data_IF_668420216381
#
_entry.id   IF_668420216381
#
_cell.length_a   1.000
_cell.length_b   1.000
_cell.length_c   1.000
_cell.angle_alpha   90.00
_cell.angle_beta   90.00
_cell.angle_gamma   90.00
#
_symmetry.space_group_name_H-M   'P 1'
#
loop_
_entity.id
_entity.type
_entity.pdbx_description
1 polymer ?
#
# COMPACT_ATOMS: atom_id res chain seq x y z
N UNK A 1 2.16 11.88 14.02
CA UNK A 1 2.02 10.54 13.58
C UNK A 1 0.32 10.33 13.45
N UNK A 2 -0.20 10.00 14.93
CA UNK A 2 -1.85 9.91 14.98
C UNK A 2 -2.67 10.50 13.85
N UNK A 3 -2.47 11.86 14.20
CA UNK A 3 -3.79 12.85 13.69
C UNK A 3 -3.20 12.62 12.14
N UNK A 4 -1.95 12.49 11.49
CA UNK A 4 -1.61 12.21 9.98
C UNK A 4 -2.67 10.74 9.67
N UNK A 5 -2.49 9.56 10.17
CA UNK A 5 -3.42 8.51 9.91
C UNK A 5 -4.38 8.51 10.09
N UNK A 6 -5.24 9.81 10.94
CA UNK A 6 -6.67 9.79 11.03
C UNK A 6 -6.93 10.37 10.14
N UNK A 7 -5.89 11.37 9.34
CA UNK A 7 -6.34 12.45 8.63
C UNK A 7 -6.36 11.47 7.18
N UNK A 8 -5.24 10.82 7.22
CA UNK A 8 -4.95 10.27 5.25
C UNK A 8 -5.58 8.40 5.53
N UNK A 9 -6.63 8.18 6.83
CA UNK A 9 -6.88 6.92 6.87
C UNK A 9 -8.18 7.01 6.04
N UNK A 10 -8.67 5.81 5.35
CA UNK A 10 -10.12 5.72 4.59
C UNK A 10 -11.08 6.28 5.14
N UNK A 11 -12.40 7.30 4.40
CA UNK A 11 -13.59 7.84 4.70
C UNK A 11 -14.86 6.68 4.28
N UNK A 12 -15.46 6.66 5.06
CA UNK A 12 -17.12 5.90 4.38
C UNK A 12 -17.04 6.69 2.99
N UNK A 13 -17.02 7.23 2.62
CA UNK A 13 -17.36 7.98 1.14
C UNK A 13 -16.50 7.76 0.48
N UNK A 14 -15.38 7.32 0.30
CA UNK A 14 -13.99 7.31 -0.72
C UNK A 14 -14.16 5.47 -0.74
N UNK A 15 -14.48 4.73 0.73
CA UNK A 15 -15.13 3.26 0.44
C UNK A 15 -15.92 2.89 -0.19
N UNK A 16 -17.01 3.32 -0.70
CA UNK A 16 -18.44 3.63 -0.76
C UNK A 16 -17.98 3.70 -2.39
N UNK A 17 -17.21 4.93 -2.46
CA UNK A 17 -16.77 5.38 -4.06
C UNK A 17 -16.11 4.06 -4.81
N UNK A 18 -15.16 3.41 -4.32
CA UNK A 18 -14.42 2.33 -4.52
C UNK A 18 -15.24 1.26 -4.59
N UNK A 19 -15.83 1.13 -3.74
CA UNK A 19 -17.08 0.04 -4.03
C UNK A 19 -17.57 -0.10 -5.29
N UNK A 20 -18.52 1.15 -5.85
CA UNK A 20 -19.09 1.86 -6.92
C UNK A 20 -18.25 1.22 -7.98
N UNK A 21 -16.75 1.64 -8.18
CA UNK A 21 -15.89 1.68 -9.08
C UNK A 21 -15.91 -0.27 -9.21
N UNK A 22 -15.51 -0.62 -8.28
CA UNK A 22 -15.46 -2.48 -8.07
C UNK A 22 -17.03 -3.10 -8.66
N UNK A 23 -17.92 -2.51 -8.24
CA UNK A 23 -19.40 -3.32 -8.66
C UNK A 23 -19.60 -3.06 -10.41
N UNK A 24 -18.75 -2.07 -10.84
CA UNK A 24 -19.22 -1.70 -12.39
C UNK A 24 -18.14 -2.36 -13.29
N UNK A 25 -16.97 -2.75 -12.91
CA UNK A 25 -16.02 -3.58 -13.29
C UNK A 25 -16.58 -4.93 -13.21
N UNK A 26 -16.77 -5.32 -12.07
CA UNK A 26 -17.54 -6.80 -11.86
C UNK A 26 -18.97 -7.28 -12.52
N UNK A 27 -19.75 -5.83 -12.82
CA UNK A 27 -20.55 -6.45 -13.86
C UNK A 27 -19.81 -6.38 -15.25
N UNK A 28 -19.02 -6.41 -15.90
CA UNK A 28 -18.27 -6.48 -17.06
C UNK A 28 -18.10 -7.18 -17.17
N UNK A 29 -17.26 -7.88 -16.01
CA UNK A 29 -16.33 -8.96 -15.73
C UNK A 29 -17.56 -10.20 -15.85
N UNK A 30 -18.44 -9.96 -15.04
CA UNK A 30 -19.70 -11.32 -15.20
C UNK A 30 -20.03 -11.41 -16.58
N UNK A 31 -20.53 -9.90 -17.01
CA UNK A 31 -21.31 -10.33 -18.62
C UNK A 31 -20.52 -10.95 -18.90
N UNK A 32 -19.26 -11.18 -19.39
CA UNK A 32 -18.08 -11.95 -20.17
C UNK A 32 -17.99 -13.33 -19.46
N UNK A 33 -17.87 -13.28 -18.45
CA UNK A 33 -17.83 -14.48 -17.48
C UNK A 33 -18.33 -14.44 -15.85
N UNK A 34 -20.02 -15.52 -16.88
CA UNK A 34 -21.01 -16.08 -15.32
C UNK A 34 -20.36 -16.37 -14.43
N UNK A 35 -19.44 -17.13 -14.21
CA UNK A 35 -18.72 -18.02 -13.68
C UNK A 35 -17.60 -17.71 -13.01
N UNK A 36 -16.80 -16.26 -13.74
CA UNK A 36 -15.65 -15.88 -13.05
C UNK A 36 -16.11 -15.59 -11.53
N UNK A 37 -15.04 -15.28 -10.76
CA UNK A 37 -15.07 -15.03 -9.16
C UNK A 37 -14.16 -13.48 -9.22
N UNK A 38 -14.86 -12.50 -9.07
CA UNK A 38 -13.89 -11.31 -8.61
C UNK A 38 -13.79 -10.96 -7.15
N UNK A 39 -12.17 -10.58 -6.71
CA UNK A 39 -11.91 -10.55 -5.36
C UNK A 39 -11.28 -9.14 -5.28
N UNK A 40 -10.95 -8.08 -4.20
CA UNK A 40 -10.33 -7.32 -3.78
C UNK A 40 -9.30 -7.69 -3.25
N UNK A 41 -7.94 -7.58 -3.30
CA UNK A 41 -6.52 -7.56 -2.29
C UNK A 41 -6.19 -6.42 -2.13
N UNK A 42 -5.01 -6.38 -1.98
CA UNK A 42 -4.02 -5.66 -1.89
C UNK A 42 -4.21 -4.61 -0.68
N UNK A 43 -3.89 -3.36 -0.95
CA UNK A 43 -4.56 -2.05 0.03
C UNK A 43 -5.32 -1.56 0.24
N UNK A 44 -6.29 -1.73 -0.37
CA UNK A 44 -8.17 -2.00 -0.42
C UNK A 44 -8.56 -3.03 0.94
N UNK A 45 -8.32 -4.16 0.31
CA UNK A 45 -8.40 -5.27 1.20
C UNK A 45 -8.50 -4.97 2.47
N UNK A 46 -6.81 -4.87 2.65
CA UNK A 46 -6.19 -4.45 4.16
C UNK A 46 -6.62 -3.36 4.81
N UNK A 47 -7.03 -2.47 4.50
CA UNK A 47 -7.83 -0.87 4.65
C UNK A 47 -6.13 0.01 4.56
N UNK A 48 -4.67 -0.15 4.23
CA UNK A 48 -3.77 0.18 4.40
C UNK A 48 -3.51 1.31 3.22
N UNK A 49 -4.36 1.68 2.45
CA UNK A 49 -4.84 2.69 1.27
C UNK A 49 -4.50 3.94 1.46
N UNK A 50 -4.11 4.93 0.54
CA UNK A 50 -4.13 6.23 0.67
C UNK A 50 -5.12 6.68 -0.19
N UNK A 51 -5.89 7.74 0.03
CA UNK A 51 -6.75 8.59 -1.08
C UNK A 51 -6.66 8.17 -2.56
N UNK A 52 -5.43 8.16 -2.74
CA UNK A 52 -4.85 8.23 -4.30
C UNK A 52 -4.02 6.31 -4.50
N UNK A 53 -4.57 5.85 -3.73
CA UNK A 53 -4.00 4.53 -3.97
C UNK A 53 -5.08 3.51 -4.72
N UNK A 54 -4.36 2.33 -5.82
CA UNK A 54 -4.92 1.87 -6.48
C UNK A 54 -6.05 0.97 -5.99
N UNK A 55 -6.97 0.26 -7.26
CA UNK A 55 -8.21 -0.91 -6.50
C UNK A 55 -7.01 -2.31 -7.38
N UNK A 56 -6.77 -2.80 -6.20
CA UNK A 56 -6.02 -4.19 -7.22
C UNK A 56 -6.99 -5.43 -7.10
N UNK A 57 -7.48 -5.96 -8.40
CA UNK A 57 -8.73 -6.73 -8.25
C UNK A 57 -7.98 -8.00 -9.10
N UNK A 58 -8.13 -9.52 -8.41
CA UNK A 58 -7.80 -10.53 -9.22
C UNK A 58 -9.43 -11.35 -9.29
N UNK A 59 -9.18 -11.75 -10.52
CA UNK A 59 -10.54 -12.89 -11.40
C UNK A 59 -9.93 -13.74 -11.62
N UNK A 60 -11.07 -14.73 -10.64
CA UNK A 60 -10.58 -16.03 -10.71
C UNK A 60 -11.68 -16.94 -11.63
N UNK A 61 -11.42 -18.07 -12.32
CA UNK A 61 -11.82 -18.89 -13.24
C UNK A 61 -11.06 -19.69 -14.64
N UNK A 62 -11.42 -20.71 -15.51
CA UNK A 62 -11.20 -21.33 -15.58
C UNK A 62 -10.53 -20.91 -17.21
N UNK A 63 -9.42 -20.68 -17.29
CA UNK A 63 -8.72 -20.41 -18.47
C UNK A 63 -7.20 -20.79 -18.37
N UNK A 64 -6.89 -21.48 -19.95
CA UNK A 64 -5.26 -22.06 -20.38
C UNK A 64 -4.42 -20.74 -20.01
N UNK A 65 -4.80 -19.52 -20.17
CA UNK A 65 -3.97 -18.11 -20.20
C UNK A 65 -4.87 -17.21 -19.74
N UNK A 66 -4.24 -16.17 -19.14
CA UNK A 66 -5.18 -15.25 -18.86
C UNK A 66 -5.61 -14.59 -20.21
N UNK A 67 -6.85 -14.15 -20.23
CA UNK A 67 -7.89 -13.49 -21.66
C UNK A 67 -7.48 -12.09 -21.24
N UNK A 68 -6.66 -11.41 -20.99
CA UNK A 68 -6.47 -10.08 -20.82
C UNK A 68 -7.05 -8.79 -22.12
N UNK A 69 -7.08 -9.45 -23.24
CA UNK A 69 -7.03 -8.85 -24.47
C UNK A 69 -8.84 -8.98 -24.40
N UNK A 70 -9.60 -10.01 -24.26
CA UNK A 70 -10.60 -9.96 -24.00
C UNK A 70 -11.36 -8.80 -23.43
N UNK A 71 -10.69 -9.20 -21.80
CA UNK A 71 -11.40 -8.10 -20.79
C UNK A 71 -10.94 -6.58 -21.27
N UNK A 72 -9.89 -6.31 -21.73
CA UNK A 72 -9.60 -4.93 -22.43
C UNK A 72 -10.83 -4.24 -23.14
N UNK A 73 -10.79 -5.45 -24.39
CA UNK A 73 -12.33 -4.99 -25.15
C UNK A 73 -13.32 -4.28 -24.39
N UNK A 74 -13.77 -5.57 -23.45
CA UNK A 74 -14.72 -5.37 -22.80
C UNK A 74 -15.41 -4.69 -21.78
N UNK A 75 -14.52 -3.99 -21.56
CA UNK A 75 -13.61 -2.58 -20.70
C UNK A 75 -14.21 -0.94 -21.47
N UNK A 76 -13.24 -1.66 -22.57
CA UNK A 76 -13.54 -0.29 -23.76
C UNK A 76 -15.08 -0.02 -23.87
N UNK A 77 -15.79 -1.40 -24.68
CA UNK A 77 -17.15 -0.83 -24.77
C UNK A 77 -18.14 -1.00 -23.86
N UNK A 78 -17.58 -1.19 -22.54
CA UNK A 78 -18.39 -0.63 -21.02
C UNK A 78 -17.86 1.05 -21.09
N UNK A 79 -17.46 1.36 -21.81
CA UNK A 79 -17.15 2.64 -21.53
C UNK A 79 -16.19 3.08 -19.75
N UNK A 80 -15.81 1.99 -19.54
CA UNK A 80 -15.50 1.84 -18.19
C UNK A 80 -14.29 3.49 -17.90
N UNK A 81 -13.32 3.08 -18.58
CA UNK A 81 -11.92 4.28 -18.80
C UNK A 81 -12.10 5.46 -19.28
N UNK A 82 -13.28 5.45 -19.94
CA UNK A 82 -13.37 7.04 -20.69
C UNK A 82 -12.72 7.33 -21.61
N UNK A 83 -11.83 8.44 -21.81
CA UNK A 83 -10.64 8.95 -22.32
C UNK A 83 -9.52 8.20 -22.01
N UNK A 84 -9.57 7.79 -20.64
CA UNK A 84 -8.06 7.01 -20.26
C UNK A 84 -7.44 6.17 -20.59
N UNK A 85 -6.77 5.65 -21.22
CA UNK A 85 -5.87 4.68 -21.50
C UNK A 85 -6.35 3.54 -20.61
N UNK A 86 -6.50 2.08 -21.28
CA UNK A 86 -6.56 1.17 -20.64
C UNK A 86 -5.44 0.19 -21.22
N UNK A 87 -4.16 -0.15 -20.67
CA UNK A 87 -2.68 -0.97 -20.85
C UNK A 87 -2.70 -2.42 -20.50
N UNK A 88 -2.40 -3.26 -21.01
CA UNK A 88 -2.09 -4.22 -20.53
C UNK A 88 -0.64 -4.69 -20.74
N UNK A 89 -0.57 -5.25 -19.67
CA UNK A 89 1.01 -5.95 -19.24
C UNK A 89 1.11 -7.08 -19.08
N UNK A 90 1.68 -7.50 -20.09
CA UNK A 90 1.71 -8.98 -20.55
C UNK A 90 3.00 -9.63 -20.16
N UNK A 91 4.40 -9.17 -20.39
CA UNK A 91 5.44 -9.37 -20.44
C UNK A 91 6.28 -9.58 -18.99
N UNK A 92 5.36 -9.13 -17.78
CA UNK A 92 5.37 -9.04 -16.60
C UNK A 92 5.32 -10.52 -15.98
N UNK A 93 6.24 -11.13 -14.65
CA UNK A 93 5.72 -12.27 -13.97
C UNK A 93 4.66 -12.73 -13.60
N UNK A 94 3.81 -11.23 -13.25
CA UNK A 94 2.19 -11.53 -13.32
C UNK A 94 1.84 -10.37 -14.35
N UNK A 95 1.26 -10.84 -15.69
CA UNK A 95 0.56 -10.09 -16.15
C UNK A 95 -0.74 -9.36 -15.87
N UNK A 96 -0.92 -7.61 -15.57
CA UNK A 96 -1.63 -7.39 -15.37
C UNK A 96 -2.77 -5.88 -16.71
N UNK A 97 -3.71 -5.87 -16.18
CA UNK A 97 -4.03 -4.55 -16.96
C UNK A 97 -4.77 -3.65 -15.93
N UNK A 98 -3.73 -2.11 -16.95
CA UNK A 98 -4.13 -0.82 -15.80
C UNK A 98 -5.17 -0.34 -16.79
N UNK A 99 -6.06 0.56 -15.57
CA UNK A 99 -6.97 1.05 -15.77
C UNK A 99 -7.18 2.79 -14.83
N UNK A 100 -7.72 3.29 -15.34
CA UNK A 100 -8.21 4.74 -14.16
C UNK A 100 -9.88 4.80 -15.17
N UNK A 101 -10.76 4.89 -14.12
CA UNK A 101 -12.12 4.86 -13.68
C UNK A 101 -12.70 6.52 -14.12
N UNK A 102 -12.97 6.22 -15.03
CA UNK A 102 -13.35 7.96 -15.78
C UNK A 102 -14.30 8.87 -14.77
N UNK A 103 -14.99 8.05 -13.94
CA UNK A 103 -16.27 8.98 -13.26
C UNK A 103 -15.43 9.22 -11.91
N UNK A 104 -14.41 8.55 -11.41
CA UNK A 104 -13.91 8.69 -10.07
C UNK A 104 -12.39 8.83 -9.90
N UNK A 105 -11.67 9.04 -11.17
CA UNK A 105 -10.23 8.83 -11.57
C UNK A 105 -9.21 7.53 -10.39
N UNK A 106 -10.16 7.01 -9.80
CA UNK A 106 -9.67 5.90 -9.16
C UNK A 106 -9.08 4.57 -10.18
N UNK A 107 -7.66 4.21 -9.85
CA UNK A 107 -6.88 3.66 -10.67
C UNK A 107 -7.01 2.28 -10.61
N UNK A 108 -7.33 0.58 -11.25
CA UNK A 108 -7.60 -0.12 -11.17
C UNK A 108 -6.60 -0.61 -11.86
N UNK A 109 -6.08 -1.74 -11.36
CA UNK A 109 -4.70 -2.90 -11.89
C UNK A 109 -5.66 -4.28 -11.53
N UNK A 110 -5.90 -4.84 -12.59
CA UNK A 110 -6.38 -6.34 -13.18
C UNK A 110 -5.70 -7.42 -12.72
N UNK A 111 -5.76 -8.82 -12.23
CA UNK A 111 -4.78 -9.77 -12.86
C UNK A 111 -5.91 -10.87 -12.78
N UNK A 112 -5.18 -11.92 -13.11
CA UNK A 112 -5.85 -13.66 -12.98
C UNK A 112 -5.32 -14.63 -12.58
N UNK A 113 -5.93 -15.31 -11.76
CA UNK A 113 -5.81 -16.77 -11.44
C UNK A 113 -4.30 -16.59 -10.06
N UNK A 114 -4.51 -14.83 -9.39
CA UNK A 114 -3.18 -15.13 -8.36
C UNK A 114 -3.85 -14.97 -7.23
N UNK A 115 -3.94 -16.53 -6.43
CA UNK A 115 -4.02 -17.02 -5.20
C UNK A 115 -3.45 -15.97 -4.01
N UNK A 116 -1.82 -16.10 -3.90
CA UNK A 116 -1.06 -15.96 -3.52
C UNK A 116 -1.52 -14.07 -3.27
N UNK A 117 -2.11 -13.54 -3.51
CA UNK A 117 -2.56 -11.91 -3.07
C UNK A 117 -3.64 -12.29 -2.35
N UNK A 118 -4.31 -12.70 -2.12
CA UNK A 118 -5.24 -12.59 -1.07
C UNK A 118 -4.83 -13.68 -0.20
N UNK A 119 -4.15 -14.48 0.12
CA UNK A 119 -3.09 -15.23 1.42
C UNK A 119 -2.20 -13.73 1.63
N UNK A 120 -1.83 -13.04 0.97
CA UNK A 120 -0.89 -12.31 1.64
C UNK A 120 -1.98 -11.04 2.08
N UNK A 121 -2.73 -10.71 1.68
CA UNK A 121 -3.70 -9.65 2.60
C UNK A 121 -4.12 -9.61 4.09
N UNK A 122 -4.64 -11.41 3.76
CA UNK A 122 -4.68 -12.00 5.14
C UNK A 122 -3.77 -11.96 6.25
N UNK A 123 -2.84 -12.40 5.88
CA UNK A 123 -1.23 -12.71 6.58
C UNK A 123 -1.08 -11.03 7.12
N UNK A 124 -1.24 -9.97 6.27
CA UNK A 124 -1.28 -8.97 6.40
C UNK A 124 -2.31 -8.32 8.12
N UNK A 125 -3.16 -8.41 7.64
CA UNK A 125 -4.01 -8.09 8.35
C UNK A 125 -4.21 -9.00 9.78
N UNK A 126 -3.55 -10.36 10.01
CA UNK A 126 -3.33 -10.83 11.27
C UNK A 126 -2.32 -9.78 12.24
N UNK A 127 -1.07 -9.39 11.55
CA UNK A 127 -0.28 -8.24 12.12
C UNK A 127 -1.00 -7.05 12.20
N UNK A 128 -1.88 -6.43 11.75
CA UNK A 128 -2.23 -5.37 12.17
C UNK A 128 -3.21 -5.29 13.15
N UNK A 129 -3.66 -6.87 13.26
CA UNK A 129 -4.17 -7.02 14.86
C UNK A 129 -3.59 -7.23 16.29
N UNK A 130 -1.88 -7.83 15.69
CA UNK A 130 -0.99 -8.18 16.40
C UNK A 130 -0.32 -6.84 16.92
N UNK A 131 0.13 -5.39 15.95
CA UNK A 131 0.71 -4.44 16.16
C UNK A 131 -0.20 -3.10 15.84
N UNK A 132 -0.56 -3.06 16.67
CA UNK A 132 -1.90 -1.50 16.83
C UNK A 132 -0.75 -0.08 16.11
N UNK A 133 0.43 0.02 16.58
CA UNK A 133 1.39 0.81 15.66
C UNK A 133 1.28 0.51 14.17
N UNK A 134 1.56 -0.73 13.88
CA UNK A 134 2.13 -0.50 12.22
C UNK A 134 1.13 -0.14 11.34
N UNK A 135 -0.39 0.69 11.40
CA UNK A 135 -0.89 0.86 10.56
C UNK A 135 -0.75 2.69 10.32
N UNK A 136 -0.76 3.26 11.67
CA UNK A 136 0.33 4.82 11.68
C UNK A 136 1.14 4.54 10.97
N UNK A 137 2.39 3.30 11.28
CA UNK A 137 4.05 3.56 10.79
C UNK A 137 3.76 3.53 8.92
N UNK A 138 2.87 2.84 8.41
CA UNK A 138 2.56 2.17 7.23
C UNK A 138 2.28 3.47 6.42
N UNK A 139 1.54 4.31 7.38
CA UNK A 139 0.42 5.51 6.20
C UNK A 139 1.66 6.45 6.23
N UNK A 140 2.22 6.99 6.84
CA UNK A 140 3.54 7.90 7.11
C UNK A 140 4.42 7.53 5.96
N UNK A 141 4.72 5.78 6.40
CA UNK A 141 6.22 5.91 5.18
C UNK A 141 5.59 5.71 3.73
N UNK A 142 4.32 5.37 3.50
CA UNK A 142 3.73 5.05 2.13
C UNK A 142 3.43 6.46 1.32
N UNK A 143 2.97 7.52 2.39
CA UNK A 143 3.41 8.93 2.17
C UNK A 143 4.57 9.42 1.54
N UNK A 144 5.22 8.69 2.62
CA UNK A 144 6.49 9.42 2.68
C UNK A 144 7.23 8.65 1.03
N UNK A 145 7.04 7.63 0.84
CA UNK A 145 7.89 6.97 -0.25
C UNK A 145 7.38 7.32 -1.85
N UNK A 146 5.64 7.60 -1.28
CA UNK A 146 4.59 8.48 -2.60
C UNK A 146 5.18 9.57 -3.02
N UNK A 147 5.06 10.74 -2.31
CA UNK A 147 5.84 11.73 -2.53
C UNK A 147 7.30 12.28 -3.53
N UNK A 148 7.83 11.01 -3.57
CA UNK A 148 9.10 10.68 -4.07
C UNK A 148 9.37 10.16 -5.23
N UNK A 149 7.89 9.57 -5.56
CA UNK A 149 7.89 8.63 -6.63
C UNK A 149 8.86 7.36 -6.52
N UNK A 150 9.13 6.56 -5.10
CA UNK A 150 10.11 5.69 -4.70
C UNK A 150 8.65 4.66 -4.44
N UNK A 151 8.07 4.52 -4.50
CA UNK A 151 6.55 3.78 -4.19
C UNK A 151 6.54 2.00 -5.65
N UNK A 152 6.79 2.60 -6.43
CA UNK A 152 6.49 1.96 -7.58
C UNK A 152 7.85 1.07 -8.33
N UNK A 153 7.54 -0.22 -8.28
CA UNK A 153 8.84 -1.21 -8.48
C UNK A 153 8.96 -1.12 -10.03
N UNK A 154 7.95 -0.91 -10.76
CA UNK A 154 8.70 -0.41 -11.98
C UNK A 154 9.54 0.18 -12.41
N UNK A 155 10.32 1.64 -11.73
CA UNK A 155 11.47 2.23 -11.64
C UNK A 155 11.88 2.06 -10.51
N UNK A 156 11.90 0.86 -9.94
CA UNK A 156 12.91 0.39 -8.74
C UNK A 156 12.38 0.50 -7.34
N UNK A 157 11.66 1.50 -7.30
CA UNK A 157 11.19 1.84 -5.62
C UNK A 157 10.60 0.32 -5.07
N UNK A 158 9.90 1.00 -3.37
CA UNK A 158 9.40 -0.51 -2.85
C UNK A 158 8.12 -0.41 -3.06
N UNK A 159 7.82 -1.86 -3.38
CA UNK A 159 6.34 -2.24 -3.51
C UNK A 159 5.49 -2.25 -1.99
N UNK A 160 4.74 -1.72 -2.12
CA UNK A 160 3.86 -1.61 -0.64
C UNK A 160 3.98 -3.07 0.05
N UNK A 161 3.71 -4.19 -0.29
CA UNK A 161 4.02 -5.38 0.17
C UNK A 161 5.83 -5.42 0.68
N UNK A 162 6.64 -4.95 0.31
CA UNK A 162 7.79 -4.74 0.66
C UNK A 162 7.56 -4.12 1.65
N UNK A 163 6.93 -3.17 1.45
CA UNK A 163 7.62 -2.59 2.68
C UNK A 163 6.51 -2.58 3.87
N UNK A 164 5.33 -3.37 4.23
CA UNK A 164 4.94 -3.83 5.14
C UNK A 164 5.76 -4.45 5.52
N UNK A 165 6.28 -5.73 5.07
CA UNK A 165 6.80 -6.85 5.46
C UNK A 165 8.35 -5.81 5.96
N UNK A 166 9.10 -4.85 5.43
CA UNK A 166 10.41 -4.32 6.67
C UNK A 166 9.75 -3.62 7.79
N UNK A 167 8.42 -3.42 7.51
CA UNK A 167 7.90 -2.68 8.69
C UNK A 167 7.42 -3.94 10.02
N UNK A 168 6.97 -5.20 9.51
CA UNK A 168 6.56 -5.92 10.56
C UNK A 168 7.69 -6.46 10.81
N UNK A 169 9.09 -6.57 9.60
CA UNK A 169 10.17 -7.31 10.50
C UNK A 169 10.91 -6.13 11.51
N UNK A 170 10.80 -4.86 11.53
CA UNK A 170 11.34 -3.80 12.31
C UNK A 170 10.37 -4.07 13.75
N UNK A 171 9.62 -4.26 13.65
CA UNK A 171 8.43 -4.63 15.15
C UNK A 171 8.94 -5.79 15.65
N UNK A 172 8.74 -6.90 14.78
CA UNK A 172 9.67 -8.01 15.32
C UNK A 172 10.68 -8.36 16.29
N UNK A 173 11.67 -6.97 15.67
CA UNK A 173 13.28 -7.78 15.95
C UNK A 173 13.67 -6.48 16.69
N UNK A 174 12.31 -5.55 17.56
CA UNK A 174 12.91 -4.47 17.82
C UNK A 174 13.49 -5.01 19.34
N UNK A 175 14.91 -4.29 19.68
CA UNK A 175 15.36 -4.61 20.65
C UNK A 175 15.24 -4.24 22.07
N UNK A 176 14.47 -3.19 22.30
CA UNK A 176 14.07 -2.16 23.63
C UNK A 176 13.19 -2.46 23.64
N UNK A 177 11.86 -2.42 22.80
CA UNK A 177 10.51 -2.12 22.92
C UNK A 177 9.45 -3.34 22.15
N UNK A 178 8.78 -4.19 23.74
CA UNK A 178 8.13 -5.29 23.38
C UNK A 178 6.52 -4.74 22.50
N UNK A 179 6.84 -4.69 21.12
CA UNK A 179 6.17 -3.76 20.34
C UNK A 179 4.37 -4.43 20.42
N UNK A 180 3.92 -5.12 20.99
CA UNK A 180 2.68 -5.95 21.09
C UNK A 180 2.32 -5.43 22.15
N UNK A 181 2.67 -4.34 22.73
CA UNK A 181 2.12 -3.74 23.96
C UNK A 181 1.21 -2.43 23.71
N UNK A 182 0.48 -1.95 24.78
CA UNK A 182 -0.13 -0.26 24.98
C UNK A 182 1.27 0.39 24.70
N UNK A 183 0.57 2.02 24.81
CA UNK A 183 1.20 3.36 24.73
C UNK A 183 2.49 3.10 24.64
N UNK A 184 2.90 2.62 23.22
CA UNK A 184 4.25 2.78 22.41
C UNK A 184 4.68 4.15 21.77
N UNK A 185 5.63 4.89 21.84
CA UNK A 185 5.72 5.66 21.68
C UNK A 185 6.39 5.84 19.88
N UNK A 186 5.04 6.49 18.67
CA UNK A 186 4.99 5.55 17.25
C UNK A 186 6.06 6.70 16.72
N UNK A 187 6.78 7.95 17.33
CA UNK A 187 7.84 9.04 17.16
C UNK A 187 8.94 7.99 17.42
N UNK A 188 9.27 6.95 18.36
CA UNK A 188 10.64 6.63 18.41
C UNK A 188 10.81 5.70 17.05
N UNK A 189 10.04 4.60 17.39
CA UNK A 189 9.60 4.02 15.98
C UNK A 189 9.60 4.05 15.48
N UNK A 190 9.09 5.31 14.58
CA UNK A 190 9.31 5.75 13.19
C UNK A 190 10.72 6.63 12.93
N UNK A 191 11.68 6.77 13.89
CA UNK A 191 13.25 7.49 13.38
C UNK A 191 13.52 6.51 13.56
N UNK A 192 14.01 4.84 14.39
CA UNK A 192 14.69 3.81 14.59
C UNK A 192 14.15 3.25 13.40
N UNK A 193 13.17 2.87 12.64
CA UNK A 193 13.00 2.25 11.12
C UNK A 193 13.64 2.31 10.34
N UNK A 194 14.04 4.48 10.00
CA UNK A 194 14.19 5.45 9.54
C UNK A 194 15.96 4.86 9.45
N UNK A 195 16.73 4.87 10.78
CA UNK A 195 18.11 4.81 11.21
C UNK A 195 18.34 3.28 10.21
N UNK A 196 17.43 2.09 10.70
CA UNK A 196 17.39 0.76 10.54
C UNK A 196 17.61 0.55 9.06
N UNK A 197 16.87 0.84 8.44
CA UNK A 197 16.32 0.64 7.24
C UNK A 197 17.39 1.71 5.93
N UNK A 198 17.87 3.13 6.36
CA UNK A 198 18.77 3.70 6.44
C UNK A 198 20.18 4.16 6.77
N UNK A 199 20.52 3.59 6.95
CA UNK A 199 22.13 3.29 8.17
C UNK A 199 22.60 1.57 8.22
N UNK A 200 21.98 1.44 9.01
CA UNK A 200 22.26 0.37 9.71
C UNK A 200 22.25 -1.42 8.88
N UNK A 201 20.80 -1.56 8.32
CA UNK A 201 20.89 -2.58 7.57
C UNK A 201 21.85 -2.99 6.22
N UNK A 202 22.22 -4.27 6.29
CA UNK A 202 23.33 -4.53 5.85
C UNK A 202 22.74 -5.13 4.15
N UNK A 203 22.08 -4.27 3.58
CA UNK A 203 21.43 -4.80 1.97
C UNK A 203 22.03 -5.58 1.40
N UNK A 204 23.81 -5.56 1.46
CA UNK A 204 24.58 -6.44 0.84
C UNK A 204 24.55 -8.12 1.47
N UNK A 205 24.53 -8.17 2.30
CA UNK A 205 24.67 -9.50 2.91
C UNK A 205 23.21 -10.21 4.19
N UNK A 206 22.00 -9.33 4.53
CA UNK A 206 21.15 -9.91 4.55
C UNK A 206 19.79 -9.73 4.20
N UNK A 207 19.33 -10.89 4.61
CA UNK A 207 17.79 -11.18 4.20
C UNK A 207 16.98 -10.91 5.18
N UNK A 208 15.45 -10.44 5.04
CA UNK A 208 14.24 -10.25 5.81
C UNK A 208 13.63 -11.32 6.05
N UNK A 209 13.43 -11.84 7.37
CA UNK A 209 12.20 -13.06 7.32
C UNK A 209 11.40 -12.71 8.20
N UNK A 210 9.90 -13.09 8.16
CA UNK A 210 8.69 -12.20 9.06
C UNK A 210 8.19 -13.34 9.96
N UNK A 211 8.30 -14.64 9.06
CA UNK A 211 7.46 -16.37 9.70
C UNK A 211 8.41 -16.37 10.98
N UNK A 212 7.40 -16.94 11.95
CA UNK A 212 7.85 -17.43 13.36
C UNK A 212 8.69 -16.61 14.31
N UNK A 213 8.37 -15.53 14.16
CA UNK A 213 8.73 -14.09 14.98
C UNK A 213 9.82 -13.41 14.15
N UNK A 214 9.80 -13.24 13.19
CA UNK A 214 10.76 -13.02 12.64
C UNK A 214 12.57 -13.16 12.61
N UNK A 215 13.25 -12.93 11.85
CA UNK A 215 14.79 -13.15 11.90
C UNK A 215 15.48 -12.26 10.64
N UNK A 216 16.85 -11.75 11.09
CA UNK A 216 18.07 -11.15 10.02
C UNK A 216 18.45 -12.82 9.62
N UNK A 217 18.29 -13.15 8.47
CA UNK A 217 19.33 -13.85 7.95
C UNK A 217 20.19 -13.51 6.89
N UNK A 218 21.33 -14.40 6.59
CA UNK A 218 22.41 -14.37 5.40
C UNK A 218 21.92 -14.42 4.70
N UNK A 219 22.06 -13.72 3.38
CA UNK A 219 21.83 -13.90 1.67
C UNK A 219 22.55 -15.17 1.26
N UNK A 220 23.36 -16.03 1.99
CA UNK A 220 23.48 -17.54 1.19
C UNK A 220 22.58 -17.99 2.17
N UNK A 221 22.01 -18.22 3.40
CA UNK A 221 21.31 -18.74 4.05
C UNK A 221 20.03 -18.68 3.38
N UNK A 222 19.69 -17.88 2.65
CA UNK A 222 18.43 -17.20 2.24
C UNK A 222 18.57 -18.31 0.94
N UNK A 223 19.58 -18.05 0.28
CA UNK A 223 19.71 -18.70 -1.33
C UNK A 223 19.70 -20.27 -1.26
N UNK A 224 19.62 -21.06 -0.44
CA UNK A 224 19.68 -22.43 0.51
C UNK A 224 18.03 -22.63 0.39
N UNK A 225 17.20 -22.03 0.49
CA UNK A 225 15.65 -21.89 0.67
C UNK A 225 14.84 -21.54 -0.61
N UNK A 226 15.52 -20.83 -1.68
CA UNK A 226 15.15 -20.71 -2.76
C UNK A 226 14.93 -21.63 -3.73
N UNK A 227 13.83 -21.92 -4.33
CA UNK A 227 13.46 -23.19 -5.44
C UNK A 227 14.68 -23.00 -6.72
N UNK A 228 14.54 -21.84 -7.05
CA UNK A 228 15.26 -21.69 -8.64
C UNK A 228 16.80 -21.25 -8.49
N UNK A 229 17.78 -21.47 -7.22
CA UNK A 229 19.08 -20.93 -7.22
C UNK A 229 19.46 -19.10 -8.23
N UNK A 230 18.25 -18.46 -7.93
CA UNK A 230 17.98 -16.95 -8.27
C UNK A 230 19.48 -16.65 -7.15
N UNK A 231 19.82 -15.61 -7.51
CA UNK A 231 20.61 -14.81 -6.59
C UNK A 231 19.90 -13.56 -5.69
N UNK A 232 20.07 -14.07 -4.31
CA UNK A 232 18.84 -12.99 -3.55
C UNK A 232 19.32 -11.42 -4.38
N UNK A 233 18.04 -10.86 -3.96
CA UNK A 233 18.08 -9.41 -4.66
C UNK A 233 18.74 -8.38 -3.50
N UNK A 234 18.73 -7.00 -4.17
CA UNK A 234 19.12 -6.32 -2.81
C UNK A 234 18.59 -6.13 -1.77
N UNK A 235 17.55 -5.69 -2.06
CA UNK A 235 16.04 -5.89 -1.18
C UNK A 235 15.99 -7.26 -0.80
N UNK A 236 16.17 -8.35 -0.22
CA UNK A 236 16.09 -9.85 -0.03
C UNK A 236 14.91 -10.12 1.10
N UNK A 237 13.52 -10.31 0.64
CA UNK A 237 12.75 -10.58 1.80
C UNK A 237 12.03 -11.59 1.42
N UNK A 238 11.83 -12.82 2.19
CA UNK A 238 11.14 -14.29 2.59
C UNK A 238 9.91 -13.74 2.34
N UNK A 239 8.98 -14.63 1.06
CA UNK A 239 7.23 -14.03 0.98
C UNK A 239 7.02 -15.07 2.02
N UNK A 240 6.24 -14.94 2.87
CA UNK A 240 5.80 -15.86 4.00
C UNK A 240 4.40 -16.68 2.91
N UNK A 241 4.32 -16.32 2.06
CA UNK A 241 2.93 -16.98 1.82
C UNK A 241 3.62 -17.90 0.29
N UNK A 242 4.72 -17.66 -0.36
CA UNK A 242 5.01 -18.46 -1.27
C UNK A 242 6.81 -18.22 -1.44
N UNK A 243 7.05 -20.14 -1.00
CA UNK A 243 8.33 -20.70 -0.21
C UNK A 243 9.08 -20.09 -1.51
N UNK A 244 10.49 -19.73 -1.19
CA UNK A 244 11.39 -19.74 -2.38
C UNK A 244 11.56 -18.35 -2.99
N UNK A 245 10.23 -17.53 -3.52
CA UNK A 245 10.32 -16.19 -3.42
C UNK A 245 10.88 -15.06 -2.96
N UNK A 246 11.27 -14.43 -3.51
CA UNK A 246 12.02 -12.77 -3.01
C UNK A 246 10.87 -11.64 -3.10
N UNK A 247 10.78 -11.43 -2.47
CA UNK A 247 9.67 -10.31 -2.22
C UNK A 247 9.85 -8.73 -2.77
N UNK A 248 11.73 -8.75 -2.40
CA UNK A 248 11.93 -7.66 -2.94
C UNK A 248 12.37 -7.46 -4.23
N UNK A 249 12.79 -8.15 -5.38
CA UNK A 249 13.46 -8.71 -6.43
C UNK A 249 13.07 -7.77 -7.63
N UNK A 250 12.11 -6.73 -7.55
CA UNK A 250 11.38 -6.05 -8.28
C UNK A 250 12.07 -4.66 -7.49
N UNK A 251 12.22 -4.47 -6.76
CA UNK A 251 13.13 -3.49 -5.79
C UNK A 251 14.89 -2.69 -6.00
N UNK A 252 14.86 -2.69 -7.18
CA UNK A 252 16.46 -3.09 -7.93
C UNK A 252 17.08 -1.46 -7.57
N UNK A 253 16.21 -0.40 -7.35
CA UNK A 253 16.36 1.05 -6.93
C UNK A 253 16.43 0.92 -5.19
N UNK A 254 16.62 0.06 -4.55
CA UNK A 254 16.32 -0.01 -3.15
C UNK A 254 17.54 0.97 -2.53
N UNK A 255 18.85 0.98 -3.05
CA UNK A 255 19.77 2.43 -2.37
C UNK A 255 19.64 3.77 -2.65
N UNK A 256 18.20 3.92 -3.48
CA UNK A 256 17.95 5.20 -3.48
C UNK A 256 17.14 5.54 -2.46
N UNK A 257 16.51 4.82 -2.02
CA UNK A 257 15.59 4.47 -1.16
C UNK A 257 16.41 4.39 0.55
N UNK A 258 16.90 3.76 0.31
CA UNK A 258 18.16 3.90 1.61
C UNK A 258 18.57 5.66 1.89
N UNK A 259 19.02 5.71 1.10
CA UNK A 259 19.32 7.39 0.78
C UNK A 259 18.05 8.49 1.82
N UNK A 260 16.91 8.16 1.14
CA UNK A 260 15.87 9.14 1.39
C UNK A 260 15.42 8.41 3.00
N UNK A 261 15.56 7.33 3.33
CA UNK A 261 15.30 7.12 4.92
C UNK A 261 16.12 7.54 5.56
N UNK A 262 17.93 7.68 5.27
CA UNK A 262 18.90 8.27 6.18
C UNK A 262 18.29 9.95 6.34
N UNK A 263 18.31 10.54 5.18
CA UNK A 263 17.66 11.85 4.74
C UNK A 263 16.40 12.01 6.19
N UNK A 264 15.62 10.84 5.81
CA UNK A 264 14.79 11.14 7.04
C UNK A 264 14.82 11.24 8.36
N UNK A 265 15.82 9.99 8.60
CA UNK A 265 16.19 10.20 10.13
C UNK A 265 16.84 11.37 10.71
N UNK A 266 17.70 11.98 9.42
CA UNK A 266 18.49 13.15 10.01
C UNK A 266 17.75 13.99 10.43
N UNK A 267 16.47 14.27 9.34
CA UNK A 267 15.60 15.69 10.04
C UNK A 267 14.95 15.11 11.22
N UNK A 268 14.38 14.20 11.63
CA UNK A 268 13.33 14.02 12.37
C UNK A 268 13.94 13.84 13.88
N UNK A 269 15.23 13.75 13.73
CA UNK A 269 16.13 13.43 14.97
C UNK A 269 16.73 14.74 15.47
N UNK A 270 17.12 15.86 14.28
CA UNK A 270 17.26 17.01 14.42
C UNK A 270 16.16 17.82 15.30
N UNK A 271 14.62 17.26 14.18
CA UNK A 271 13.74 18.11 14.93
C UNK A 271 12.80 17.80 16.54
N UNK A 272 13.37 16.90 17.03
CA UNK A 272 13.22 16.58 18.51
C UNK A 272 13.98 16.64 19.01
N UNK A 273 15.88 16.87 18.74
CA UNK A 273 16.64 17.56 19.37
C UNK A 273 16.62 18.62 20.37
N UNK A 274 17.32 18.29 21.98
CA UNK A 274 17.55 19.47 22.96
C UNK A 274 17.58 21.10 22.05
N UNK A 275 18.34 21.17 21.35
CA UNK A 275 18.53 22.32 20.33
C UNK A 275 17.92 22.75 19.62
N UNK A 276 16.60 21.66 18.76
CA UNK A 276 15.96 22.41 18.58
C UNK A 276 14.86 22.83 19.65
N UNK A 277 14.82 22.88 20.37
CA UNK A 277 13.34 23.09 21.27
C UNK A 277 13.87 24.28 21.68
N UNK A 278 15.49 24.40 22.57
CA UNK A 278 15.71 25.73 22.68
C UNK A 278 15.64 26.91 21.60
N UNK A 279 15.70 26.87 20.11
CA UNK A 279 15.76 27.88 19.48
C UNK A 279 14.73 27.00 18.23
N UNK A 280 13.74 27.03 18.89
CA UNK A 280 12.43 27.16 17.81
C UNK A 280 12.43 28.00 16.14
N UNK A 281 11.97 27.02 15.13
CA UNK A 281 12.25 27.79 14.37
C UNK A 281 11.00 28.81 13.86
N UNK A 282 11.63 29.97 13.53
CA UNK A 282 10.23 30.95 13.72
C UNK A 282 9.14 30.74 12.89
N UNK A 283 8.78 29.91 12.31
CA UNK A 283 7.89 29.25 11.58
C UNK A 283 6.99 28.29 12.56
N UNK A 284 5.79 28.69 13.37
CA UNK A 284 5.03 28.55 14.35
C UNK A 284 4.57 27.42 13.49
N UNK A 285 4.05 27.10 12.26
CA UNK A 285 3.17 26.11 11.78
C UNK A 285 4.50 24.76 11.53
N UNK A 286 5.33 24.68 11.50
CA UNK A 286 6.25 23.62 10.90
C UNK A 286 6.22 22.24 12.00
N UNK A 287 4.90 21.42 11.61
CA UNK A 287 5.00 20.04 12.41
C UNK A 287 6.50 19.15 11.96
N UNK A 288 6.98 18.65 12.97
CA UNK A 288 8.14 17.49 12.92
C UNK A 288 8.22 16.64 11.71
N UNK A 289 6.60 16.00 11.63
CA UNK A 289 6.20 15.10 10.53
C UNK A 289 6.10 15.68 9.42
N UNK A 290 5.83 16.98 8.77
CA UNK A 290 5.52 18.26 7.88
C UNK A 290 6.81 18.18 7.03
N UNK A 291 8.03 18.29 7.99
CA UNK A 291 9.63 18.46 7.48
C UNK A 291 9.67 17.19 6.85
N UNK A 292 8.80 15.85 6.98
CA UNK A 292 9.16 14.54 6.14
C UNK A 292 8.31 14.55 4.79
N UNK A 293 7.05 15.02 4.68
CA UNK A 293 6.32 14.31 4.83
C UNK A 293 5.01 15.49 4.22
N UNK A 294 4.49 15.55 2.90
CA UNK A 294 3.22 16.34 2.50
C UNK A 294 2.33 15.80 1.97
N UNK A 295 1.44 16.28 1.99
CA UNK A 295 0.03 16.41 0.78
C UNK A 295 -0.52 16.82 -0.30
N UNK A 296 -0.58 16.90 -1.38
CA UNK A 296 -0.44 17.90 -2.81
C UNK A 296 -2.16 18.38 -2.25
N UNK A 297 -2.37 19.51 -2.71
CA UNK A 297 -3.43 20.46 -2.64
C UNK A 297 -4.35 19.05 -3.91
N UNK A 298 -3.92 18.81 -4.83
CA UNK A 298 -4.77 17.97 -5.52
C UNK A 298 -5.48 16.84 -4.69
N UNK A 299 -4.29 16.14 -3.92
CA UNK A 299 -5.26 14.98 -3.27
C UNK A 299 -6.60 15.03 -2.22
N UNK A 300 -6.37 16.43 -1.55
CA UNK A 300 -7.33 17.24 -0.89
C UNK A 300 -8.15 17.97 -1.62
N UNK A 301 -8.15 18.07 -2.76
CA UNK A 301 -9.42 18.61 -3.47
C UNK A 301 -9.95 17.47 -3.87
N UNK A 302 -9.31 16.14 -4.23
CA UNK A 302 -9.53 15.21 -4.67
C UNK A 302 -10.62 14.29 -3.74
N UNK A 303 -10.34 14.72 -2.35
CA UNK A 303 -11.11 14.07 -1.00
C UNK A 303 -11.99 14.83 -0.88
N UNK A 304 -12.56 16.04 -0.68
CA UNK A 304 -13.28 16.68 -0.39
C UNK A 304 -14.51 16.84 -1.98
N UNK A 305 -13.88 16.47 -2.84
CA UNK A 305 -15.06 16.27 -4.31
C UNK A 305 -15.64 14.83 -3.56
N UNK A 306 -14.80 13.83 -3.43
CA UNK A 306 -15.42 12.38 -3.37
C UNK A 306 -16.73 12.61 -2.08
N UNK A 307 -15.84 13.20 -1.12
CA UNK A 307 -16.96 13.59 0.59
C UNK A 307 -18.19 14.01 -0.49
N UNK A 308 -18.05 15.34 -0.86
CA UNK A 308 -19.16 15.91 -1.55
C UNK A 308 -20.18 15.42 -2.02
N UNK A 309 -19.52 14.62 -3.31
CA UNK A 309 -20.11 13.56 -4.48
C UNK A 309 -20.82 12.27 -3.85
N UNK A 310 -19.94 11.48 -2.81
CA UNK A 310 -20.72 10.55 -1.89
C UNK A 310 -21.57 10.79 -0.72
N UNK A 311 -20.70 11.33 0.19
CA UNK A 311 -21.76 11.82 1.23
C UNK A 311 -23.31 11.86 0.90
N UNK A 312 -23.31 12.82 -0.22
CA UNK A 312 -24.66 13.18 0.03
C UNK A 312 -25.65 11.77 -0.92
N UNK A 313 -24.58 10.93 -1.65
CA UNK A 313 -25.59 9.70 -1.80
C UNK A 313 -25.89 8.73 -1.05
N UNK A 314 -25.33 8.94 0.60
CA UNK A 314 -25.07 7.83 1.94
C UNK A 314 -26.78 8.47 2.30
N UNK A 315 -26.62 9.58 2.40
CA UNK A 315 -28.40 10.22 3.09
C UNK A 315 -29.52 10.39 1.79
N UNK A 316 -28.81 9.99 0.43
CA UNK A 316 -30.36 9.36 -0.58
C UNK A 316 -30.62 8.40 -0.49
N UNK A 317 -30.41 7.44 0.30
CA UNK A 317 -30.76 6.10 0.38
C UNK A 317 -32.67 6.12 1.15
N UNK A 318 -33.32 5.95 -0.13
CA UNK A 318 -34.28 6.22 -0.36
C UNK A 318 -35.47 4.95 0.46
N UNK A 319 -35.82 5.17 1.45
CA UNK A 319 -37.01 4.53 2.08
C UNK A 319 -37.99 3.60 1.25
N UNK A 320 -38.40 2.67 1.27
CA UNK A 320 -38.95 1.30 0.75
C UNK A 320 -40.69 2.33 -0.04
N UNK A 321 -40.65 3.32 0.71
CA UNK A 321 -41.69 3.85 0.18
C UNK A 321 -41.64 5.69 -0.92
N UNK A 322 -40.64 6.09 -1.16
CA UNK A 322 -40.15 7.03 -1.84
C UNK A 322 -40.32 8.18 -1.18
N UNK A 323 -39.90 8.44 0.06
CA UNK A 323 -39.59 9.88 0.58
C UNK A 323 -38.08 10.10 1.03
N UNK A 324 -37.86 10.96 0.60
CA UNK A 324 -36.89 11.86 1.24
C UNK A 324 -36.42 12.12 2.27
N UNK A 325 -35.92 11.37 3.14
CA UNK A 325 -35.09 12.24 4.75
C UNK A 325 -33.93 12.85 4.44
N UNK A 326 -33.67 13.79 4.90
CA UNK A 326 -32.69 14.62 5.58
C UNK A 326 -32.43 14.22 6.48
N UNK A 327 -31.37 13.88 6.98
CA UNK A 327 -30.85 13.28 8.60
C UNK A 327 -30.01 15.15 8.91
N UNK A 328 -30.77 15.66 10.21
CA UNK A 328 -30.53 16.86 10.69
C UNK A 328 -29.15 16.01 12.01
N UNK A 329 -28.32 17.27 11.62
CA UNK A 329 -26.91 17.52 12.31
C UNK A 329 -26.44 16.47 13.26
#
# INVERSE_FOLDING_TARGET
IVDFFNFMSPRPEEEAMRRDVVNRIESVIKDLWPTARVEIFGSFSTGLYLPTSDIDLVVFGKWNHPPLQQLEQALRKHNVAGPYPIKVLDKATVPIIKLTDHQTEVKVDISFNVETAVKAAQFIKSYLKKYTVLSPLIFVLKQFLLQRDLNEVFTGGISSYSLILMAISFLQLHPRIDTRRANINLGILLIEFFELYGRDFNYMKTGIQVKNGGAYLSKQDMMKAMMNGNRPSMLCIEDPIQPGNDVGRSSYGILQVKQVFDFAYMVLSHAVSPLARAYPNKDNNDSALGRIIKVSPEVLAYRDWTIKKWGAKQFAKMDHNGNLWFAST
#
